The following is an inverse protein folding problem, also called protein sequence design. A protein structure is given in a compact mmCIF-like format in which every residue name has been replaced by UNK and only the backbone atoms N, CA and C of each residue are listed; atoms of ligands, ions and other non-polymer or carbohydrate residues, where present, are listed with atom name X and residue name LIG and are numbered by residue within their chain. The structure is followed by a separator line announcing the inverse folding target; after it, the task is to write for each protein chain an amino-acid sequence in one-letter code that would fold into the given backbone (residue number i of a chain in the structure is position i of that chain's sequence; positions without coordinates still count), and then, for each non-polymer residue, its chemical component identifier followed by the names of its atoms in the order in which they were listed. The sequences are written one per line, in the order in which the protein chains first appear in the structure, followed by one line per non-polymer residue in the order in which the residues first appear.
data_IF_787605574072
#
_entry.id   IF_787605574072
#
_cell.length_a   1.000
_cell.length_b   1.000
_cell.length_c   1.000
_cell.angle_alpha   90.00
_cell.angle_beta   90.00
_cell.angle_gamma   90.00
#
_symmetry.space_group_name_H-M   'P 1'
#
loop_
_entity.id
_entity.type
_entity.pdbx_description
1 polymer ?
#
# COMPACT_ATOMS: atom_id res chain seq x y z
N UNK A 1 -0.99 12.25 15.22
CA UNK A 1 -1.76 12.43 14.18
C UNK A 1 -2.95 12.29 14.21
N UNK A 2 -3.42 13.22 13.86
CA UNK A 2 -5.29 13.08 14.29
C UNK A 2 -5.64 12.63 12.55
N UNK A 3 -6.08 11.58 13.11
CA UNK A 3 -6.36 10.54 11.62
C UNK A 3 -7.84 11.34 10.88
N UNK A 4 -7.15 12.22 9.18
CA UNK A 4 -7.77 13.04 9.29
C UNK A 4 -9.54 12.69 8.53
N UNK A 5 -10.35 13.20 9.07
CA UNK A 5 -11.64 12.22 8.51
C UNK A 5 -13.03 12.36 10.04
N UNK A 6 -12.60 12.15 11.42
CA UNK A 6 -13.44 11.90 12.07
C UNK A 6 -14.60 13.17 12.32
N UNK A 7 -14.17 14.47 11.76
CA UNK A 7 -14.86 15.93 12.01
C UNK A 7 -16.44 15.81 11.28
N UNK A 8 -15.94 15.46 10.34
CA UNK A 8 -17.40 15.16 9.47
C UNK A 8 -18.81 14.16 9.86
N UNK A 9 -18.29 13.12 11.01
CA UNK A 9 -18.94 12.16 10.64
C UNK A 9 -19.87 10.58 9.61
N UNK A 10 -18.39 11.33 8.43
CA UNK A 10 -19.11 10.45 7.53
C UNK A 10 -18.44 9.54 7.53
N UNK A 11 -18.79 8.26 6.91
CA UNK A 11 -18.15 6.82 7.18
C UNK A 11 -17.26 6.98 5.40
N UNK A 12 -15.88 6.29 6.04
CA UNK A 12 -15.00 5.96 5.69
C UNK A 12 -15.40 4.56 4.80
N UNK A 13 -15.49 4.36 3.19
CA UNK A 13 -15.73 3.52 2.64
C UNK A 13 -14.07 3.08 1.85
N UNK A 14 -13.25 3.08 1.66
CA UNK A 14 -11.86 3.38 1.35
C UNK A 14 -11.03 4.21 0.98
N UNK A 15 -10.04 3.47 1.25
CA UNK A 15 -8.66 4.64 1.01
C UNK A 15 -7.63 3.61 0.24
N UNK A 16 -6.92 4.63 -0.93
CA UNK A 16 -5.73 4.29 -1.27
C UNK A 16 -4.43 5.36 -1.31
N UNK A 17 -3.67 5.01 -0.91
CA UNK A 17 -2.45 5.68 -0.52
C UNK A 17 -1.62 5.78 -1.86
N UNK A 18 -0.51 6.80 -2.49
CA UNK A 18 0.06 6.45 -3.40
C UNK A 18 -0.17 7.35 -4.88
N UNK A 19 -0.87 8.21 -4.60
CA UNK A 19 -1.60 8.69 -5.82
C UNK A 19 -0.87 9.87 -6.06
N UNK A 20 -0.15 10.31 -7.36
CA UNK A 20 0.40 11.52 -7.77
C UNK A 20 -0.94 12.53 -8.28
N UNK A 21 -1.04 13.80 -7.82
CA UNK A 21 -1.87 14.46 -8.73
C UNK A 21 -0.69 15.76 -9.26
N UNK A 22 -0.50 15.93 -10.45
CA UNK A 22 -0.10 17.08 -10.59
C UNK A 22 1.29 17.18 -9.77
N UNK A 23 2.23 15.88 -9.68
CA UNK A 23 4.14 15.70 -9.09
C UNK A 23 3.32 15.60 -8.18
N UNK A 24 2.22 15.81 -7.21
CA UNK A 24 2.34 15.91 -5.54
C UNK A 24 1.90 14.69 -5.10
N UNK A 25 2.27 13.90 -4.10
CA UNK A 25 1.83 12.97 -3.26
C UNK A 25 0.61 13.17 -2.71
N UNK A 26 -0.73 11.98 -3.18
CA UNK A 26 -1.70 12.44 -2.19
C UNK A 26 -2.26 10.95 -1.67
N UNK A 27 -3.09 11.16 -1.12
CA UNK A 27 -4.05 9.69 -0.42
C UNK A 27 -5.31 9.91 -0.55
N UNK A 28 -6.59 9.49 -1.43
CA UNK A 28 -8.10 9.40 -1.69
C UNK A 28 -8.29 8.78 -0.72
N UNK A 29 -9.18 9.42 0.19
CA UNK A 29 -10.40 8.82 0.62
C UNK A 29 -11.68 8.54 0.58
N UNK A 30 -11.87 7.99 -0.10
CA UNK A 30 -13.14 7.67 -0.07
C UNK A 30 -14.48 7.77 0.86
N UNK A 31 -15.10 8.95 0.98
CA UNK A 31 -16.03 8.84 1.93
C UNK A 31 -17.64 8.77 1.47
N UNK A 32 -18.41 8.43 2.30
CA UNK A 32 -19.88 8.69 2.00
C UNK A 32 -20.24 10.13 1.62
N UNK A 33 -20.86 10.17 0.14
CA UNK A 33 -21.19 10.92 -0.32
C UNK A 33 -20.24 12.36 -1.43
N UNK A 34 -18.75 12.06 -0.94
CA UNK A 34 -17.60 12.46 -1.61
C UNK A 34 -16.82 12.02 -1.51
N UNK A 35 -15.65 12.74 -2.31
CA UNK A 35 -14.19 12.07 -2.30
C UNK A 35 -13.18 13.16 -2.36
N UNK A 36 -12.48 12.40 -0.97
CA UNK A 36 -11.36 13.87 -0.47
C UNK A 36 -10.35 13.51 -0.67
N UNK A 37 -9.04 14.57 -1.27
CA UNK A 37 -8.01 14.40 -1.23
C UNK A 37 -6.66 15.15 -0.31
N UNK A 38 -6.26 14.06 0.02
CA UNK A 38 -5.15 14.64 1.32
C UNK A 38 -3.80 14.82 0.75
N UNK A 39 -3.16 15.68 0.66
CA UNK A 39 -1.76 16.06 0.41
C UNK A 39 -1.17 15.53 1.19
N UNK A 40 -0.10 14.55 0.95
CA UNK A 40 1.23 14.08 1.78
C UNK A 40 1.66 15.00 2.80
N UNK A 41 2.16 16.19 1.79
CA UNK A 41 2.65 17.20 2.98
C UNK A 41 1.70 17.99 3.68
N UNK A 42 1.65 17.72 5.21
CA UNK A 42 0.95 18.21 6.24
C UNK A 42 1.18 19.76 5.95
N UNK A 43 -0.47 20.59 5.49
CA UNK A 43 -0.56 21.71 5.43
C UNK A 43 -1.00 21.99 3.93
N UNK A 44 -1.26 21.12 3.16
CA UNK A 44 -1.34 21.68 1.76
C UNK A 44 -3.04 21.27 2.18
N UNK A 45 -4.04 22.32 1.33
CA UNK A 45 -5.41 22.29 1.13
C UNK A 45 -6.06 20.44 0.89
N UNK A 46 -6.71 20.08 1.44
CA UNK A 46 -7.51 18.94 1.10
C UNK A 46 -8.29 19.74 -0.28
N UNK A 47 -8.21 18.72 -0.95
CA UNK A 47 -9.73 18.74 -2.16
C UNK A 47 -10.61 18.09 -2.08
N UNK A 48 -11.91 18.23 -1.98
CA UNK A 48 -13.52 17.68 -1.38
C UNK A 48 -14.22 17.97 -2.70
N UNK A 49 -14.30 16.64 -3.48
CA UNK A 49 -15.51 16.56 -4.56
C UNK A 49 -16.56 15.65 -4.12
N UNK A 50 -17.71 16.34 -3.41
CA UNK A 50 -18.92 15.81 -3.85
C UNK A 50 -19.34 14.11 -5.06
N UNK A 51 -19.85 13.21 -4.69
CA UNK A 51 -20.13 12.58 -5.34
C UNK A 51 -20.96 12.70 -6.83
N UNK A 52 -21.92 13.50 -6.88
CA UNK A 52 -22.93 14.25 -7.39
C UNK A 52 -22.28 15.40 -8.17
N UNK A 53 -21.03 15.85 -8.11
CA UNK A 53 -20.56 16.77 -9.05
C UNK A 53 -19.77 16.41 -10.14
N UNK A 54 -19.30 15.19 -9.61
CA UNK A 54 -18.59 14.06 -10.69
C UNK A 54 -19.12 13.78 -11.85
N UNK A 55 -19.01 14.54 -12.85
CA UNK A 55 -19.75 13.74 -14.03
C UNK A 55 -19.20 12.99 -14.75
N UNK A 56 -17.97 12.52 -14.80
CA UNK A 56 -17.47 11.24 -15.79
C UNK A 56 -16.24 10.80 -14.71
N UNK A 57 -15.71 9.21 -14.37
CA UNK A 57 -14.42 9.48 -13.86
C UNK A 57 -14.47 7.77 -15.12
N UNK A 58 -13.19 8.40 -15.68
CA UNK A 58 -12.73 7.24 -16.72
C UNK A 58 -11.19 6.69 -16.55
N UNK A 59 -11.49 5.10 -16.56
CA UNK A 59 -9.73 4.61 -16.39
C UNK A 59 -9.10 4.66 -17.81
N UNK A 60 -7.63 5.32 -16.99
CA UNK A 60 -7.22 5.65 -18.63
C UNK A 60 -5.43 4.94 -17.80
N UNK A 61 -4.58 4.51 -19.21
CA UNK A 61 -3.14 4.55 -18.87
C UNK A 61 -2.55 5.64 -19.58
N UNK A 62 -1.85 6.22 -18.85
CA UNK A 62 -0.57 7.64 -19.01
C UNK A 62 0.04 7.06 -20.03
N UNK A 63 0.97 7.90 -20.76
CA UNK A 63 2.84 7.48 -21.11
C UNK A 63 3.64 7.17 -20.84
N UNK A 64 3.47 6.97 -19.34
CA UNK A 64 4.41 6.03 -18.65
C UNK A 64 4.11 4.49 -18.47
N UNK A 65 2.44 4.48 -18.65
CA UNK A 65 1.87 2.85 -18.43
C UNK A 65 1.44 2.91 -17.27
N UNK A 66 1.42 4.36 -16.27
CA UNK A 66 0.85 4.15 -15.25
C UNK A 66 -0.65 4.14 -15.18
N UNK A 67 -1.33 3.10 -14.57
CA UNK A 67 -2.99 3.07 -14.37
C UNK A 67 -3.46 4.34 -13.90
N UNK A 68 -4.26 5.22 -14.32
CA UNK A 68 -4.93 6.43 -13.92
C UNK A 68 -6.47 6.35 -13.49
N UNK A 69 -6.91 7.17 -12.98
CA UNK A 69 -8.19 7.59 -13.18
C UNK A 69 -8.23 9.32 -13.24
N UNK A 70 -8.54 9.90 -15.02
CA UNK A 70 -9.42 10.68 -15.00
C UNK A 70 -10.92 11.06 -14.44
N UNK A 71 -11.00 12.16 -13.16
CA UNK A 71 -11.87 12.46 -13.21
C UNK A 71 -12.77 14.23 -13.48
N UNK A 72 -13.70 14.08 -14.25
CA UNK A 72 -14.36 15.01 -14.53
C UNK A 72 -15.15 15.84 -13.75
N UNK A 73 -15.33 16.92 -12.87
CA UNK A 73 -16.50 17.28 -11.90
C UNK A 73 -16.91 18.82 -11.99
N UNK A 74 -17.82 19.06 -11.68
CA UNK A 74 -18.52 20.38 -11.79
C UNK A 74 -18.24 21.10 -10.41
N UNK A 75 -17.24 22.89 -10.84
CA UNK A 75 -17.35 23.62 -9.85
C UNK A 75 -18.76 24.78 -9.37
N UNK A 76 -18.85 24.62 -8.01
CA UNK A 76 -19.68 25.81 -7.98
C UNK A 76 -19.71 26.75 -9.17
N UNK A 77 -19.01 27.38 -9.75
CA UNK A 77 -19.20 28.88 -10.39
C UNK A 77 -19.51 27.81 -11.81
N UNK A 78 -20.02 27.08 -11.66
CA UNK A 78 -20.55 25.98 -13.17
C UNK A 78 -19.59 25.43 -14.06
N UNK A 79 -17.94 26.08 -13.90
CA UNK A 79 -17.00 25.35 -14.75
C UNK A 79 -16.89 23.93 -14.91
N UNK A 80 -16.41 23.63 -15.65
CA UNK A 80 -15.94 21.87 -15.47
C UNK A 80 -14.23 21.73 -15.26
N UNK A 81 -13.92 20.65 -14.38
CA UNK A 81 -12.55 20.36 -14.09
C UNK A 81 -12.15 18.93 -14.00
N UNK A 82 -11.19 18.53 -14.84
CA UNK A 82 -10.19 17.16 -14.70
C UNK A 82 -9.10 17.14 -13.88
N UNK A 83 -9.17 16.33 -12.87
CA UNK A 83 -7.80 15.79 -12.18
C UNK A 83 -7.18 14.45 -12.82
N UNK A 84 -6.47 13.88 -12.87
CA UNK A 84 -5.38 12.69 -13.16
C UNK A 84 -5.29 12.13 -12.29
N UNK A 85 -6.26 11.00 -11.49
CA UNK A 85 -5.66 10.12 -10.19
C UNK A 85 -4.33 9.19 -10.41
N UNK A 86 -3.23 9.42 -10.78
CA UNK A 86 -2.00 8.75 -11.04
C UNK A 86 -1.90 7.60 -10.09
N UNK A 87 -1.89 6.32 -10.09
CA UNK A 87 -1.35 5.31 -9.35
C UNK A 87 -0.28 5.08 -9.74
N UNK A 88 0.63 5.16 -8.47
CA UNK A 88 2.30 5.28 -8.98
C UNK A 88 2.02 3.92 -8.63
N UNK A 89 3.54 3.27 -9.45
CA UNK A 89 3.80 1.62 -10.08
C UNK A 89 3.98 1.19 -8.26
N UNK A 90 3.25 0.21 -7.58
CA UNK A 90 3.38 -1.32 -6.65
C UNK A 90 3.84 -1.99 -7.74
N UNK A 91 4.82 -2.81 -7.38
CA UNK A 91 5.26 -3.97 -7.82
C UNK A 91 4.19 -5.04 -7.96
N UNK A 92 3.79 -5.72 -9.02
CA UNK A 92 2.87 -6.54 -9.05
C UNK A 92 1.17 -6.58 -9.77
N UNK A 93 1.33 -5.43 -10.28
CA UNK A 93 0.10 -4.92 -11.12
C UNK A 93 -0.91 -4.73 -10.34
N UNK A 94 -0.84 -4.52 -8.70
CA UNK A 94 -1.89 -4.13 -7.91
C UNK A 94 -2.50 -2.79 -7.66
N UNK A 95 -1.45 -2.05 -8.63
CA UNK A 95 -2.19 -0.76 -8.99
C UNK A 95 -3.61 -0.85 -9.98
N UNK A 96 -3.30 -1.82 -10.95
CA UNK A 96 -4.18 -1.94 -11.84
C UNK A 96 -5.46 -2.33 -11.34
N UNK A 97 -5.89 -3.08 -9.75
CA UNK A 97 -6.25 -3.58 -9.15
C UNK A 97 -6.99 -2.36 -8.47
N UNK A 98 -6.19 -1.70 -7.50
CA UNK A 98 -6.56 -0.61 -7.08
C UNK A 98 -7.56 0.49 -7.31
N UNK A 99 -7.07 0.66 -8.80
CA UNK A 99 -7.55 1.50 -9.34
C UNK A 99 -8.83 1.17 -10.11
N UNK A 100 -8.91 0.33 -10.60
CA UNK A 100 -10.11 -0.69 -10.70
C UNK A 100 -11.37 -0.74 -9.10
N UNK A 101 -10.55 -0.66 -8.07
CA UNK A 101 -11.01 -1.08 -6.88
C UNK A 101 -11.93 0.31 -7.00
N UNK A 102 -11.31 1.82 -6.85
CA UNK A 102 -11.53 2.88 -6.61
C UNK A 102 -12.74 3.13 -7.68
N UNK A 103 -12.57 2.91 -8.90
CA UNK A 103 -14.33 3.06 -9.91
C UNK A 103 -14.79 2.18 -9.61
N UNK A 104 -14.72 0.72 -9.05
CA UNK A 104 -16.11 0.26 -8.60
C UNK A 104 -16.63 0.93 -7.53
N UNK A 105 -15.60 1.48 -6.25
CA UNK A 105 -16.45 2.39 -5.41
C UNK A 105 -16.87 3.88 -5.79
N UNK A 106 -16.61 4.11 -6.93
CA UNK A 106 -17.34 5.53 -7.76
C UNK A 106 -18.33 5.30 -7.96
N UNK A 107 -18.50 3.72 -8.68
CA UNK A 107 -19.64 3.50 -9.66
C UNK A 107 -21.04 3.19 -8.39
N UNK A 108 -21.01 2.38 -7.57
CA UNK A 108 -21.23 2.11 -6.42
C UNK A 108 -21.96 3.36 -5.73
N UNK A 109 -20.89 4.40 -5.44
CA UNK A 109 -21.69 5.71 -5.55
C UNK A 109 -23.12 6.73 -6.48
N UNK A 110 -22.66 5.92 -7.45
CA UNK A 110 -23.79 6.33 -8.46
C UNK A 110 -23.03 7.64 -9.34
N UNK A 111 -21.29 7.97 -9.62
CA UNK A 111 -20.61 7.91 -10.43
C UNK A 111 -20.88 7.49 -11.90
N UNK A 112 -21.29 8.01 -12.74
CA UNK A 112 -20.90 7.95 -14.09
C UNK A 112 -19.15 7.28 -14.69
N UNK A 113 -19.08 6.50 -14.63
CA UNK A 113 -17.68 5.16 -14.35
C UNK A 113 -17.53 5.02 -15.93
N UNK A 114 -16.78 4.91 -17.04
CA UNK A 114 -15.97 4.33 -18.34
C UNK A 114 -14.38 3.25 -17.51
N UNK A 115 -15.31 2.05 -17.84
CA UNK A 115 -13.96 1.19 -17.90
C UNK A 115 -12.76 1.26 -18.95
N UNK A 116 -11.73 1.15 -18.80
CA UNK A 116 -10.79 1.00 -19.38
C UNK A 116 -10.72 0.58 -20.59
N UNK A 117 -10.57 0.98 -21.78
CA UNK A 117 -10.23 -0.47 -22.99
C UNK A 117 -9.36 -1.24 -23.18
N UNK A 118 -9.80 -2.47 -23.13
CA UNK A 118 -9.28 -3.96 -22.52
C UNK A 118 -8.44 -3.90 -23.31
N UNK A 119 -6.72 -4.28 -22.16
CA UNK A 119 -5.48 -4.39 -23.12
C UNK A 119 -4.94 -4.46 -24.26
N UNK A 120 -5.72 -5.90 -24.99
CA UNK A 120 -6.10 -6.22 -26.18
C UNK A 120 -5.75 -4.96 -26.94
N UNK A 121 -6.59 -4.03 -27.08
CA UNK A 121 -6.86 -2.34 -27.53
C UNK A 121 -5.55 -1.65 -27.79
N UNK A 122 -5.20 -1.26 -26.53
CA UNK A 122 -3.88 -1.14 -26.22
C UNK A 122 -2.43 -1.46 -27.02
N UNK A 123 -2.52 -2.69 -27.02
CA UNK A 123 -1.66 -3.14 -28.20
C UNK A 123 -1.85 -3.03 -29.66
N UNK A 124 -3.22 -3.23 -30.15
CA UNK A 124 -3.32 -3.21 -31.43
C UNK A 124 -3.21 -1.53 -31.43
N UNK A 125 -3.45 -0.47 -30.71
CA UNK A 125 -3.85 0.95 -30.82
C UNK A 125 -2.26 1.24 -31.54
N UNK A 126 -1.25 1.12 -30.32
CA UNK A 126 -0.14 1.18 -30.36
C UNK A 126 0.65 0.68 -31.48
N UNK A 127 0.60 -0.54 -32.22
CA UNK A 127 0.48 -1.21 -32.99
C UNK A 127 0.17 -0.24 -34.35
N UNK A 128 -1.37 0.21 -34.52
CA UNK A 128 -1.29 0.94 -35.65
C UNK A 128 -0.69 2.72 -35.38
N UNK A 129 -0.96 3.37 -34.35
CA UNK A 129 -0.10 4.39 -34.92
C UNK A 129 1.36 4.28 -35.23
N UNK A 130 1.90 2.97 -34.82
CA UNK A 130 3.73 2.73 -35.63
C UNK A 130 3.11 2.59 -36.87
N UNK A 131 2.09 1.88 -37.18
CA UNK A 131 1.75 1.43 -38.93
C UNK A 131 1.66 2.86 -39.80
N UNK A 132 0.90 3.52 -39.07
CA UNK A 132 0.48 4.96 -39.80
C UNK A 132 1.78 5.42 -39.95
N UNK A 133 2.59 6.15 -38.71
CA UNK A 133 3.82 7.24 -38.69
C UNK A 133 4.50 6.65 -39.62
N UNK A 134 4.59 5.58 -40.57
CA UNK A 134 5.62 5.16 -41.59
C UNK A 134 5.16 5.48 -43.58
N UNK A 135 3.82 5.78 -43.01
CA UNK A 135 3.08 5.71 -44.76
C UNK A 135 3.25 7.41 -45.39
N UNK A 136 4.54 7.34 -45.98
CA UNK A 136 5.48 8.53 -46.85
C UNK A 136 4.22 7.85 -48.09
N UNK A 137 3.40 9.36 -48.24
CA UNK A 137 2.60 9.39 -49.18
C UNK A 137 3.13 9.16 -50.39
N UNK A 138 3.16 8.30 -51.37
CA UNK A 138 4.11 7.75 -52.35
C UNK A 138 3.75 8.52 -53.75
N UNK A 139 2.58 9.86 -53.55
CA UNK A 139 1.73 10.21 -54.74
C UNK A 139 2.81 11.99 -54.96
N UNK A 140 4.26 11.81 -55.11
CA UNK A 140 4.70 12.89 -55.41
C UNK A 140 5.33 12.97 -56.66
N UNK A 141 5.15 13.64 -57.29
CA UNK A 141 5.83 13.13 -59.00
C UNK A 141 7.38 13.98 -58.77
N UNK A 142 8.03 12.59 -59.28
CA UNK A 142 9.52 12.53 -59.42
C UNK A 142 10.09 13.79 -60.04
N UNK A 143 10.82 14.78 -58.98
CA UNK A 143 11.65 15.43 -59.04
C UNK A 143 12.79 15.01 -58.06
N UNK A 144 13.87 14.70 -58.26
CA UNK A 144 15.34 14.50 -57.35
C UNK A 144 15.50 15.65 -56.99
N UNK A 145 16.08 15.91 -56.07
CA UNK A 145 16.95 17.35 -55.83
C UNK A 145 18.36 16.47 -55.57
N UNK A 146 19.10 17.32 -55.93
CA UNK A 146 20.57 16.61 -56.06
C UNK A 146 21.28 16.29 -54.50
N UNK A 147 21.86 15.49 -53.87
CA UNK A 147 22.19 15.35 -52.91
C UNK A 147 23.62 16.29 -53.00
N UNK A 148 24.03 17.19 -52.02
CA UNK A 148 25.27 17.41 -51.66
C UNK A 148 26.34 16.03 -50.73
N UNK A 149 27.66 15.75 -51.82
CA UNK A 149 28.15 15.15 -50.94
C UNK A 149 28.53 16.01 -49.55
N UNK A 150 28.87 15.24 -48.37
CA UNK A 150 29.40 15.42 -47.12
C UNK A 150 29.97 13.94 -46.32
N UNK A 151 31.53 14.91 -46.42
CA UNK A 151 32.50 13.65 -46.35
C UNK A 151 32.20 13.71 -45.39
N UNK A 152 32.33 12.18 -44.99
CA UNK A 152 32.82 11.63 -43.20
C UNK A 152 33.80 11.56 -43.05
N UNK A 153 34.32 12.72 -42.14
CA UNK A 153 35.24 12.33 -40.72
C UNK A 153 35.87 13.60 -40.61
N UNK A 154 35.39 13.74 -38.67
CA UNK A 154 35.62 15.06 -37.85
C UNK A 154 35.64 13.87 -36.49
N UNK A 155 36.66 14.91 -35.91
CA UNK A 155 36.76 13.94 -34.38
C UNK A 155 35.69 14.50 -33.62
N UNK A 156 35.58 13.63 -32.40
CA UNK A 156 34.50 13.81 -31.39
C UNK A 156 34.50 14.88 -31.11
N UNK A 157 33.72 15.75 -31.26
CA UNK A 157 33.34 17.34 -29.98
C UNK A 157 32.94 17.04 -28.63
N UNK A 158 33.57 17.10 -27.83
CA UNK A 158 33.69 17.52 -26.29
C UNK A 158 32.23 17.69 -25.52
N UNK A 159 31.79 17.51 -24.95
CA UNK A 159 30.54 17.68 -24.20
C UNK A 159 30.48 19.34 -23.50
N UNK A 160 30.06 20.11 -24.41
CA UNK A 160 30.13 21.79 -23.49
C UNK A 160 29.64 21.54 -22.26
N UNK A 161 30.00 22.09 -21.60
CA UNK A 161 29.52 22.70 -20.44
C UNK A 161 28.12 23.65 -20.65
N UNK A 162 27.49 23.61 -19.94
CA UNK A 162 26.73 24.66 -19.97
C UNK A 162 27.10 25.56 -18.95
N UNK A 163 27.15 26.76 -20.07
CA UNK A 163 26.97 28.09 -18.94
C UNK A 163 26.67 28.64 -18.82
N UNK A 164 26.83 29.02 -16.92
CA UNK A 164 25.30 29.47 -16.17
C UNK A 164 24.83 30.48 -16.64
N UNK A 165 23.62 30.71 -16.58
CA UNK A 165 22.31 31.69 -17.23
C UNK A 165 22.74 32.70 -15.94
N UNK A 166 23.64 33.70 -17.12
CA UNK A 166 23.34 35.26 -16.40
C UNK A 166 22.36 35.52 -16.23
N UNK A 167 22.02 36.36 -14.72
CA UNK A 167 20.78 36.95 -14.27
C UNK A 167 20.79 37.96 -15.12
N UNK A 168 19.49 38.24 -16.10
CA UNK A 168 19.12 39.15 -16.79
C UNK A 168 18.59 40.63 -16.20
N UNK A 169 19.28 41.79 -16.09
CA UNK A 169 18.79 42.71 -15.67
C UNK A 169 17.36 43.04 -15.43
N UNK A 170 16.80 42.89 -14.56
CA UNK A 170 15.45 43.39 -13.78
C UNK A 170 15.25 45.03 -14.37
N UNK A 171 14.52 45.33 -14.93
CA UNK A 171 14.58 46.79 -14.93
C UNK A 171 14.00 47.38 -13.94
N UNK A 172 14.82 48.66 -13.69
CA UNK A 172 14.18 49.15 -12.28
C UNK A 172 12.40 49.84 -12.57
N UNK A 173 12.07 50.10 -13.78
CA UNK A 173 10.84 50.34 -13.90
C UNK A 173 9.35 49.44 -13.37
N UNK A 174 10.01 48.42 -13.43
CA UNK A 174 9.34 46.75 -13.06
C UNK A 174 9.02 47.03 -11.74
N UNK A 175 10.27 47.02 -10.95
CA UNK A 175 10.24 47.12 -9.21
C UNK A 175 9.77 48.43 -8.57
N UNK A 176 9.63 49.53 -9.53
CA UNK A 176 8.79 50.91 -8.95
C UNK A 176 7.27 50.48 -9.32
N UNK A 177 6.68 49.95 -10.01
CA UNK A 177 5.76 49.37 -10.88
C UNK A 177 4.77 48.06 -9.38
N UNK A 178 5.69 47.35 -9.25
CA UNK A 178 5.10 46.67 -8.19
C UNK A 178 5.12 47.64 -6.99
N UNK A 179 6.15 48.07 -6.57
CA UNK A 179 5.62 48.81 -5.05
C UNK A 179 4.52 49.63 -5.18
N UNK A 180 4.24 50.46 -6.19
CA UNK A 180 2.91 51.45 -6.14
C UNK A 180 1.36 50.69 -6.42
N UNK A 181 1.50 49.74 -6.94
CA UNK A 181 0.67 48.44 -6.95
C UNK A 181 0.27 48.26 -5.60
N UNK A 182 1.48 47.95 -5.20
CA UNK A 182 1.35 46.87 -3.40
C UNK A 182 0.75 48.37 -2.31
N UNK A 183 1.36 49.33 -2.86
CA UNK A 183 0.93 50.75 -2.00
C UNK A 183 -0.75 51.05 -2.29
N UNK A 184 -1.10 50.46 -3.27
CA UNK A 184 -2.44 51.30 -3.72
C UNK A 184 -3.42 50.00 -3.14
N UNK A 185 -3.17 48.60 -2.95
CA UNK A 185 -3.96 47.48 -2.17
C UNK A 185 -3.82 48.08 -0.71
N UNK A 186 -2.72 48.05 -0.28
CA UNK A 186 -2.70 48.93 1.28
C UNK A 186 -3.64 50.19 1.81
N UNK A 187 -3.87 50.79 0.55
CA UNK A 187 -4.57 52.04 0.43
C UNK A 187 -6.29 51.77 0.61
N UNK A 188 -6.31 50.75 -0.38
CA UNK A 188 -7.55 50.11 -0.34
C UNK A 188 -8.00 48.97 0.88
N UNK A 189 -6.79 48.97 1.22
CA UNK A 189 -7.92 47.81 2.36
C UNK A 189 -7.54 48.97 3.78
N UNK A 190 -7.42 50.03 3.72
CA UNK A 190 -7.28 50.79 4.78
C UNK A 190 -9.07 51.70 5.07
N UNK A 191 -9.29 51.94 3.14
CA UNK A 191 -10.66 52.51 3.53
C UNK A 191 -11.89 51.61 3.34
N UNK A 192 -11.43 50.51 3.21
CA UNK A 192 -12.68 49.64 3.10
C UNK A 192 -13.45 49.06 4.24
N UNK A 193 -14.27 49.30 4.34
CA UNK A 193 -15.10 48.93 6.05
C UNK A 193 -15.23 47.27 5.84
N UNK A 194 -14.55 46.79 7.06
CA UNK A 194 -14.44 45.23 7.58
C UNK A 194 -15.80 45.29 7.64
N UNK A 195 -16.53 44.14 6.83
CA UNK A 195 -17.88 43.85 7.06
C UNK A 195 -18.06 42.98 8.33
N UNK A 196 -18.68 43.26 9.37
CA UNK A 196 -18.90 43.21 10.47
C UNK A 196 -19.55 41.57 10.26
N UNK A 197 -18.58 40.31 11.12
CA UNK A 197 -19.11 38.65 11.21
C UNK A 197 -20.68 39.01 11.72
N UNK A 198 -21.34 39.13 10.93
CA UNK A 198 -22.84 38.97 10.87
C UNK A 198 -23.13 37.12 11.27
N UNK A 199 -23.23 36.63 12.33
CA UNK A 199 -23.70 35.96 12.64
C UNK A 199 -24.78 35.25 11.64
N UNK A 200 -24.29 33.67 10.75
CA UNK A 200 -25.06 33.43 9.84
C UNK A 200 -25.92 32.60 10.27
N UNK A 201 -27.58 33.04 9.95
CA UNK A 201 -28.94 32.70 10.33
C UNK A 201 -29.57 31.11 10.05
N UNK A 202 -28.09 30.26 9.56
CA UNK A 202 -28.79 28.88 9.53
C UNK A 202 -28.38 28.12 11.28
N UNK A 203 -27.87 28.73 11.92
CA UNK A 203 -28.00 27.72 13.68
C UNK A 203 -29.61 27.89 14.20
N UNK A 204 -30.63 28.14 13.54
CA UNK A 204 -32.02 28.16 14.17
C UNK A 204 -32.83 27.56 13.88
N UNK A 205 -32.28 26.27 13.29
CA UNK A 205 -33.38 24.79 12.62
C UNK A 205 -33.39 23.67 13.45
N UNK A 206 -32.85 23.26 14.58
CA UNK A 206 -32.84 22.30 15.37
C UNK A 206 -33.34 22.41 16.17
N UNK A 207 -35.16 23.00 16.12
CA UNK A 207 -35.61 22.39 17.57
C UNK A 207 -37.06 22.31 17.28
N UNK A 208 -37.04 20.71 16.79
CA UNK A 208 -38.85 20.37 17.65
C UNK A 208 -38.82 19.06 16.60
N UNK A 209 -38.68 17.47 17.71
CA UNK A 209 -39.54 16.84 17.63
C UNK A 209 -39.31 15.72 18.76
N UNK A 210 -39.80 15.86 20.05
CA UNK A 210 -39.54 14.15 20.78
C UNK A 210 -41.11 13.46 20.37
N UNK A 211 -40.43 12.23 20.15
CA UNK A 211 -41.36 11.02 20.10
C UNK A 211 -40.75 9.66 21.17
N UNK A 212 -41.06 9.59 21.88
CA UNK A 212 -40.76 8.51 23.00
C UNK A 212 -41.45 7.38 22.45
N UNK A 213 -40.97 5.91 21.96
CA UNK A 213 -41.17 4.96 21.99
C UNK A 213 -40.71 4.23 22.97
N UNK A 214 -41.11 3.44 23.68
CA UNK A 214 -40.63 2.56 24.98
C UNK A 214 -40.70 1.25 23.91
N UNK A 215 -39.69 0.50 24.01
CA UNK A 215 -38.31 -0.51 23.93
C UNK A 215 -38.83 -1.37 25.28
N UNK A 216 -39.49 -2.85 24.48
CA UNK A 216 -39.29 -3.91 25.62
C UNK A 216 -38.26 -4.25 26.29
N UNK A 217 -37.98 -4.58 27.43
CA UNK A 217 -36.69 -4.93 28.55
C UNK A 217 -36.62 -6.60 28.09
N UNK A 218 -35.64 -7.50 27.81
CA UNK A 218 -35.31 -8.60 27.55
C UNK A 218 -35.22 -9.52 28.82
N UNK A 219 -35.99 -10.17 29.35
CA UNK A 219 -36.20 -11.29 30.86
C UNK A 219 -34.27 -12.14 30.43
N UNK A 220 -33.69 -12.29 31.63
CA UNK A 220 -32.79 -12.80 31.56
C UNK A 220 -32.96 -14.66 31.71
N UNK A 221 -32.01 -15.08 30.78
CA UNK A 221 -32.44 -16.59 30.47
C UNK A 221 -31.30 -16.95 31.27
N UNK A 222 -31.77 -17.63 32.20
CA UNK A 222 -30.73 -18.86 32.72
C UNK A 222 -29.85 -19.41 32.38
N UNK A 223 -28.35 -19.48 32.82
CA UNK A 223 -27.34 -20.46 32.99
C UNK A 223 -27.83 -22.27 33.35
N UNK A 224 -27.44 -23.20 32.48
CA UNK A 224 -27.24 -24.58 33.33
C UNK A 224 -26.07 -24.76 33.76
N UNK A 225 -25.99 -25.07 34.99
CA UNK A 225 -24.50 -25.99 35.35
C UNK A 225 -24.50 -27.18 35.30
N UNK A 226 -22.91 -27.03 34.58
CA UNK A 226 -22.05 -27.97 34.43
C UNK A 226 -21.72 -28.88 35.51
N UNK A 227 -21.72 -30.14 36.10
CA UNK A 227 -21.24 -30.16 37.40
C UNK A 227 -19.99 -30.77 37.46
N UNK A 228 -19.22 -30.32 38.56
CA UNK A 228 -18.00 -30.87 38.86
C UNK A 228 -17.75 -32.14 39.18
N UNK A 229 -16.93 -32.80 38.70
CA UNK A 229 -16.61 -34.53 39.43
C UNK A 229 -15.17 -34.52 39.86
N UNK A 230 -14.76 -34.41 40.98
CA UNK A 230 -13.75 -34.84 41.67
C UNK A 230 -13.19 -36.21 41.45
N UNK A 231 -11.90 -36.43 41.10
CA UNK A 231 -10.95 -37.50 41.44
C UNK A 231 -10.33 -37.24 42.41
N UNK A 232 -10.35 -37.89 43.35
CA UNK A 232 -9.32 -37.98 44.00
C UNK A 232 -8.17 -39.14 44.00
N UNK A 233 -6.58 -38.89 43.91
CA UNK A 233 -5.84 -39.67 44.24
C UNK A 233 -4.10 -39.06 45.16
N UNK A 234 -4.42 -40.16 45.98
CA UNK A 234 -3.56 -39.70 47.37
C UNK A 234 -1.90 -39.45 46.93
N UNK A 235 -1.28 -39.21 48.17
CA UNK A 235 0.36 -38.61 48.13
C UNK A 235 1.28 -39.40 48.18
N UNK A 236 2.46 -39.24 47.87
CA UNK A 236 3.39 -39.75 48.12
C UNK A 236 4.97 -39.54 47.67
N UNK A 237 5.89 -38.60 47.36
CA UNK A 237 6.99 -38.78 47.34
C UNK A 237 8.15 -37.54 46.38
N UNK A 238 9.49 -37.25 47.36
CA UNK A 238 9.80 -35.72 47.16
C UNK A 238 11.57 -35.96 46.81
N UNK A 239 11.50 -35.11 45.73
CA UNK A 239 13.16 -34.27 45.59
C UNK A 239 13.71 -34.94 45.00
N UNK A 240 14.51 -34.12 44.03
CA UNK A 240 14.46 -32.82 43.48
C UNK A 240 14.74 -32.55 41.88
N UNK A 241 15.53 -31.17 41.29
CA UNK A 241 16.42 -31.46 40.11
C UNK A 241 15.86 -31.49 38.59
N UNK A 242 15.27 -30.57 37.92
CA UNK A 242 15.84 -30.04 36.71
C UNK A 242 14.68 -29.15 36.50
N UNK A 243 14.30 -28.27 35.90
CA UNK A 243 14.14 -26.91 35.32
C UNK A 243 13.62 -27.12 34.33
N UNK A 244 11.86 -28.36 33.99
CA UNK A 244 11.70 -28.79 32.62
C UNK A 244 11.35 -27.37 31.91
N UNK A 245 11.79 -26.70 30.96
CA UNK A 245 11.27 -25.65 30.15
C UNK A 245 9.90 -25.91 29.45
N UNK A 246 8.49 -25.01 30.39
CA UNK A 246 7.86 -25.30 29.66
C UNK A 246 7.02 -25.02 27.98
N UNK A 247 7.65 -26.03 27.38
CA UNK A 247 7.03 -25.69 26.05
C UNK A 247 5.65 -25.51 25.93
N UNK A 248 5.46 -24.09 25.17
CA UNK A 248 4.00 -23.87 24.57
C UNK A 248 3.66 -24.59 23.43
N UNK A 249 2.41 -24.91 23.46
CA UNK A 249 1.76 -25.64 22.66
C UNK A 249 1.96 -24.61 21.17
N UNK A 250 1.84 -25.17 19.88
CA UNK A 250 2.05 -24.59 19.08
C UNK A 250 0.93 -24.16 18.50
N UNK A 251 0.84 -22.82 18.57
CA UNK A 251 -0.12 -21.41 18.70
C UNK A 251 -0.52 -21.03 19.46
N UNK A 252 0.13 -21.06 20.64
CA UNK A 252 -0.63 -20.66 21.57
C UNK A 252 0.62 -19.02 21.51
N UNK A 253 -0.90 -18.12 21.40
CA UNK A 253 0.06 -16.46 21.46
C UNK A 253 0.48 -16.21 22.76
N UNK A 254 1.89 -15.26 22.86
CA UNK A 254 2.26 -15.08 23.86
C UNK A 254 1.77 -14.26 24.95
N UNK A 255 1.96 -14.28 26.28
CA UNK A 255 1.02 -13.25 26.85
C UNK A 255 1.46 -11.99 27.01
N UNK A 256 2.51 -11.07 26.65
CA UNK A 256 3.00 -10.06 26.63
C UNK A 256 3.31 -9.43 25.52
N UNK A 257 2.49 -8.03 25.18
CA UNK A 257 2.50 -7.36 23.99
C UNK A 257 1.06 -7.96 23.60
N UNK A 258 1.27 -7.07 22.09
CA UNK A 258 0.24 -7.12 21.13
C UNK A 258 0.26 -7.94 19.93
N UNK A 259 -0.61 -9.07 19.65
CA UNK A 259 -0.16 -10.10 18.22
C UNK A 259 -1.25 -10.23 17.60
N UNK A 260 -1.02 -10.38 16.55
CA UNK A 260 -1.86 -10.83 15.57
C UNK A 260 -1.94 -12.17 14.94
N UNK A 261 -2.81 -13.11 15.32
CA UNK A 261 -2.61 -14.45 14.75
C UNK A 261 -3.22 -14.55 12.70
N UNK A 262 -2.80 -15.60 12.34
CA UNK A 262 -3.37 -15.50 11.29
C UNK A 262 -3.74 -17.07 10.27
N UNK A 263 -4.25 -17.91 10.72
CA UNK A 263 -4.60 -19.09 10.54
C UNK A 263 -5.56 -19.42 9.06
N UNK A 264 -4.38 -20.27 8.37
CA UNK A 264 -4.93 -20.48 7.26
C UNK A 264 -4.41 -21.67 6.57
N UNK A 265 -4.91 -22.61 6.26
CA UNK A 265 -4.37 -23.89 5.72
C UNK A 265 -3.72 -23.59 4.28
N UNK A 266 -4.14 -22.74 3.49
CA UNK A 266 -4.19 -22.18 2.58
C UNK A 266 -3.12 -21.22 2.57
N UNK A 267 -3.18 -20.30 1.56
CA UNK A 267 -2.17 -19.47 0.84
C UNK A 267 -2.51 -18.44 0.91
N UNK A 268 -2.29 -17.27 1.60
CA UNK A 268 -3.35 -16.15 2.26
C UNK A 268 -2.10 -14.55 2.05
N UNK A 269 -2.36 -13.50 1.21
CA UNK A 269 -1.75 -12.12 1.44
C UNK A 269 -2.39 -10.86 1.60
N UNK A 270 -1.61 -10.29 2.38
CA UNK A 270 -2.41 -9.24 3.06
C UNK A 270 -1.76 -7.89 3.57
N UNK A 271 -2.02 -7.20 4.52
CA UNK A 271 -1.42 -5.84 5.17
C UNK A 271 -1.57 -5.77 6.70
N UNK A 272 -0.76 -6.03 7.66
CA UNK A 272 -1.49 -5.23 8.74
C UNK A 272 -0.87 -3.71 9.25
N UNK A 273 -1.88 -3.06 9.33
CA UNK A 273 -1.45 -1.48 9.94
C UNK A 273 -1.66 -1.08 11.48
N UNK A 274 -0.97 -0.49 11.94
CA UNK A 274 -1.21 -0.19 13.50
C UNK A 274 -0.26 1.56 13.62
N UNK A 275 -0.69 2.59 13.92
CA UNK A 275 0.25 3.59 14.20
C UNK A 275 1.42 4.17 13.21
N UNK A 276 0.79 3.94 11.96
CA UNK A 276 1.76 4.37 10.43
C UNK A 276 2.83 3.15 10.76
N UNK A 277 2.55 2.12 11.25
CA UNK A 277 3.25 1.40 10.85
C UNK A 277 2.49 -0.18 9.95
N UNK A 278 3.14 -0.77 8.56
CA UNK A 278 2.83 -1.32 8.01
C UNK A 278 3.34 -2.62 7.40
N UNK A 279 2.53 -3.93 7.76
CA UNK A 279 3.51 -5.27 7.46
C UNK A 279 2.42 -6.05 6.61
N UNK A 280 2.89 -5.97 5.29
CA UNK A 280 3.04 -6.87 4.04
C UNK A 280 2.78 -8.46 5.07
N UNK A 281 1.76 -8.77 4.58
CA UNK A 281 1.58 -10.58 5.47
C UNK A 281 1.47 -11.29 4.09
N UNK A 282 2.48 -12.42 4.14
CA UNK A 282 2.13 -13.41 3.47
C UNK A 282 2.66 -14.53 3.42
N UNK A 283 1.70 -15.39 3.30
CA UNK A 283 2.11 -16.84 4.03
C UNK A 283 1.33 -18.23 3.81
N UNK A 284 1.41 -18.96 3.82
CA UNK A 284 0.58 -20.23 4.16
C UNK A 284 0.52 -20.64 5.70
N UNK A 285 -0.29 -21.55 6.86
CA UNK A 285 -0.51 -22.06 7.98
C UNK A 285 -1.10 -20.88 9.19
N UNK A 286 -0.52 -21.65 10.14
CA UNK A 286 -0.68 -20.23 10.92
C UNK A 286 0.96 -19.64 11.63
N UNK A 287 0.36 -18.08 11.52
CA UNK A 287 1.48 -17.62 11.38
C UNK A 287 0.81 -16.50 12.89
N UNK A 288 1.95 -15.70 13.46
CA UNK A 288 1.92 -14.74 14.59
C UNK A 288 2.88 -13.43 14.07
N UNK A 289 2.20 -12.47 14.58
CA UNK A 289 2.94 -11.19 14.38
C UNK A 289 2.81 -10.44 15.40
N UNK A 290 4.11 -9.87 16.01
CA UNK A 290 4.45 -8.90 17.21
C UNK A 290 3.87 -7.77 16.70
N UNK A 291 2.74 -6.63 17.34
CA UNK A 291 2.54 -5.12 16.87
C UNK A 291 3.40 -4.16 17.96
N UNK A 292 4.36 -3.90 17.42
CA UNK A 292 5.30 -3.18 18.30
C UNK A 292 4.36 -1.53 18.60
N UNK A 293 2.78 -1.48 18.76
CA UNK A 293 2.21 -0.11 19.58
C UNK A 293 1.84 -0.36 20.37
N UNK A 294 1.10 0.58 20.60
CA UNK A 294 -0.15 0.64 22.42
C UNK A 294 -0.69 2.17 21.94
N UNK A 295 -1.98 1.77 22.44
CA UNK A 295 -3.03 2.80 22.26
C UNK A 295 -3.55 3.41 20.75
N UNK A 296 -3.57 2.75 20.01
CA UNK A 296 -3.77 2.48 18.55
C UNK A 296 -5.16 1.64 17.93
N UNK A 297 -5.06 1.80 16.57
CA UNK A 297 -6.32 0.95 16.04
C UNK A 297 -5.25 0.05 15.05
N UNK A 298 -5.25 -0.85 15.45
CA UNK A 298 -4.87 -2.19 14.07
C UNK A 298 -6.05 -2.89 13.04
N UNK A 299 -5.61 -1.78 11.41
CA UNK A 299 -6.47 -1.83 10.46
C UNK A 299 -5.71 -3.52 10.15
N UNK A 300 -6.17 -4.78 9.21
CA UNK A 300 -6.18 -5.80 9.32
C UNK A 300 -6.93 -5.69 7.67
N UNK A 301 -5.97 -6.15 6.53
CA UNK A 301 -6.54 -6.84 5.49
C UNK A 301 -6.02 -8.02 4.99
N UNK A 302 -6.67 -9.32 4.90
CA UNK A 302 -5.91 -10.25 4.57
C UNK A 302 -6.95 -11.23 3.63
N UNK A 303 -6.05 -11.00 2.50
CA UNK A 303 -7.62 -12.38 1.12
C UNK A 303 -6.70 -13.22 0.74
N UNK A 304 -7.66 -14.60 0.70
CA UNK A 304 -7.31 -15.55 0.24
C UNK A 304 -6.61 -16.19 -0.72
N UNK A 305 -5.48 -16.49 -1.52
CA UNK A 305 -4.81 -16.43 -2.70
C UNK A 305 -4.99 -17.49 -3.50
N UNK A 306 -5.92 -18.64 -2.78
CA UNK A 306 -6.40 -20.01 -3.57
C UNK A 306 -8.15 -19.48 -3.48
N UNK A 307 -8.85 -20.24 -4.13
CA UNK A 307 -10.15 -20.40 -4.48
C UNK A 307 -11.08 -21.82 -3.75
N UNK A 308 -10.15 -21.78 -2.39
CA UNK A 308 -10.53 -22.99 -1.67
C UNK A 308 -11.68 -22.50 -0.49
N UNK A 309 -12.47 -23.64 -0.07
CA UNK A 309 -13.21 -23.08 0.99
C UNK A 309 -12.83 -23.41 2.29
N UNK A 310 -11.77 -23.52 2.56
CA UNK A 310 -11.08 -23.58 4.24
C UNK A 310 -11.25 -22.66 4.97
N UNK A 311 -11.25 -22.68 5.91
CA UNK A 311 -11.54 -20.99 6.90
C UNK A 311 -10.05 -20.53 6.83
N UNK A 312 -10.26 -19.54 6.49
CA UNK A 312 -9.28 -17.60 7.00
C UNK A 312 -9.58 -17.86 8.03
N UNK A 313 -8.65 -17.64 9.59
CA UNK A 313 -9.42 -16.97 10.70
C UNK A 313 -8.17 -16.12 11.36
N UNK A 314 -8.84 -14.38 11.43
CA UNK A 314 -7.74 -14.04 12.13
C UNK A 314 -7.91 -13.58 13.38
N UNK A 315 -7.22 -13.31 14.62
CA UNK A 315 -7.37 -12.93 15.88
C UNK A 315 -6.57 -11.96 16.20
N UNK A 316 -6.82 -10.78 16.89
CA UNK A 316 -5.94 -9.62 17.52
C UNK A 316 -5.73 -10.35 19.09
N UNK A 317 -5.00 -10.43 20.12
CA UNK A 317 -4.66 -10.68 20.83
C UNK A 317 -3.71 -9.57 21.99
N UNK A 318 -4.07 -9.38 22.88
CA UNK A 318 -3.30 -8.40 23.94
C UNK A 318 -3.32 -9.00 25.10
N UNK A 319 -1.89 -9.08 25.58
CA UNK A 319 -1.30 -9.69 26.42
C UNK A 319 -1.80 -11.35 26.53
N UNK A 320 -2.15 -12.21 25.69
CA UNK A 320 -2.12 -13.68 25.16
C UNK A 320 -3.77 -13.64 25.16
N UNK A 321 -4.39 -12.69 25.60
CA UNK A 321 -6.18 -12.71 25.69
C UNK A 321 -6.74 -12.36 23.96
N UNK A 322 -7.45 -12.93 23.64
CA UNK A 322 -7.86 -12.43 22.52
C UNK A 322 -8.97 -11.21 22.32
N UNK A 323 -8.30 -10.12 22.09
CA UNK A 323 -9.26 -8.43 21.67
C UNK A 323 -10.13 -9.12 20.58
N UNK A 324 -9.94 -9.44 19.54
CA UNK A 324 -11.15 -9.32 18.40
C UNK A 324 -10.91 -10.55 17.74
N UNK A 325 -11.50 -11.43 17.06
CA UNK A 325 -11.50 -12.48 16.13
C UNK A 325 -12.57 -12.59 14.71
N UNK A 326 -11.94 -12.59 13.66
CA UNK A 326 -13.06 -13.03 12.50
C UNK A 326 -12.42 -14.34 11.72
N UNK A 327 -13.82 -14.77 10.79
CA UNK A 327 -13.19 -15.84 10.12
C UNK A 327 -13.86 -16.21 8.91
N UNK A 328 -13.02 -16.25 7.80
CA UNK A 328 -14.02 -16.41 6.67
C UNK A 328 -13.77 -18.09 6.15
N UNK A 329 -14.79 -18.82 5.31
CA UNK A 329 -14.94 -19.82 4.26
C UNK A 329 -15.31 -19.57 3.06
N UNK A 330 -15.20 -18.03 2.63
CA UNK A 330 -15.85 -17.96 1.11
C UNK A 330 -14.16 -18.34 0.47
N UNK A 331 -14.52 -19.12 -0.82
CA UNK A 331 -13.48 -18.97 -2.05
C UNK A 331 -13.10 -17.63 -2.60
N UNK A 332 -11.78 -17.48 -2.43
CA UNK A 332 -11.17 -15.91 -2.55
C UNK A 332 -11.57 -15.47 -1.48
N UNK A 333 -12.34 -15.66 -0.36
CA UNK A 333 -12.59 -14.62 0.52
C UNK A 333 -11.65 -13.64 1.15
N UNK A 334 -12.05 -12.49 1.21
CA UNK A 334 -10.98 -11.56 2.38
C UNK A 334 -11.26 -11.58 3.75
N UNK A 335 -10.87 -10.97 4.20
CA UNK A 335 -10.98 -10.51 5.60
C UNK A 335 -10.37 -9.36 5.99
N UNK A 336 -11.36 -7.97 6.86
CA UNK A 336 -11.42 -6.68 6.66
C UNK A 336 -11.23 -6.60 8.66
N UNK A 337 -10.67 -6.16 9.22
CA UNK A 337 -10.42 -6.08 10.62
C UNK A 337 -10.17 -4.57 10.82
N UNK A 338 -10.82 -3.59 12.25
CA UNK A 338 -10.44 -2.17 12.91
C UNK A 338 -10.74 -2.78 13.82
N UNK A 339 -9.30 -2.88 14.37
CA UNK A 339 -9.62 -3.02 16.02
C UNK A 339 -8.72 -2.26 16.95
N UNK A 340 -9.38 -1.93 17.72
CA UNK A 340 -9.09 -0.60 18.64
C UNK A 340 -8.02 -1.65 19.62
N UNK A 341 -7.02 -1.54 19.97
CA UNK A 341 -6.35 -1.89 21.18
C UNK A 341 -5.47 -0.84 22.14
N UNK A 342 -6.16 -1.19 23.15
CA UNK A 342 -5.43 -0.52 24.50
C UNK A 342 -3.98 -0.58 24.71
N UNK A 343 -3.66 -0.11 26.06
CA UNK A 343 -2.07 -0.30 26.14
C UNK A 343 -1.49 -1.57 26.25
N UNK A 344 -0.33 -2.00 25.62
CA UNK A 344 0.35 -3.45 25.76
C UNK A 344 0.04 -3.72 27.12
N UNK A 345 -0.44 -5.18 27.46
CA UNK A 345 -0.66 -5.70 28.36
C UNK A 345 0.73 -6.48 28.76
N UNK A 346 1.59 -5.90 29.21
CA UNK A 346 2.67 -6.57 29.86
C UNK A 346 3.11 -7.55 30.92
N UNK A 347 2.14 -8.37 31.61
CA UNK A 347 2.27 -9.56 32.25
C UNK A 347 3.36 -9.29 32.77
N UNK A 348 3.48 -9.34 33.46
CA UNK A 348 5.47 -9.60 34.46
C UNK A 348 5.30 -11.07 34.44
N UNK A 349 5.54 -11.66 33.53
CA UNK A 349 6.01 -13.20 33.13
C UNK A 349 6.97 -13.48 34.08
N UNK A 350 6.66 -14.22 34.88
CA UNK A 350 8.05 -15.04 35.87
C UNK A 350 8.60 -15.44 34.89
N UNK A 351 9.86 -15.42 34.43
CA UNK A 351 10.96 -15.79 33.26
C UNK A 351 10.66 -16.90 32.65
N UNK A 352 10.26 -16.58 32.11
CA UNK A 352 9.75 -17.97 31.08
C UNK A 352 11.07 -18.29 30.63
N UNK A 353 11.69 -19.86 31.00
CA UNK A 353 13.25 -20.26 30.10
C UNK A 353 13.56 -19.62 28.64
N UNK A 354 14.11 -19.24 28.28
CA UNK A 354 14.07 -18.67 26.74
C UNK A 354 13.39 -19.30 25.84
N UNK A 355 12.59 -18.35 25.18
CA UNK A 355 11.41 -18.59 24.62
C UNK A 355 11.88 -19.91 23.45
N UNK A 356 11.95 -20.90 23.68
CA UNK A 356 11.89 -22.01 22.05
C UNK A 356 11.31 -21.17 21.20
N UNK A 357 11.66 -20.34 20.19
CA UNK A 357 10.57 -20.24 19.03
C UNK A 357 10.70 -21.20 18.11
N UNK A 358 9.74 -21.29 18.09
CA UNK A 358 8.75 -22.30 17.00
C UNK A 358 9.14 -21.92 15.76
N UNK A 359 10.82 -21.90 15.69
CA UNK A 359 11.49 -21.91 14.60
C UNK A 359 10.34 -22.69 13.13
N UNK A 360 9.54 -21.72 12.46
CA UNK A 360 8.89 -21.92 11.14
C UNK A 360 9.68 -22.98 10.56
N UNK A 361 9.39 -24.37 10.26
CA UNK A 361 9.91 -25.31 9.96
C UNK A 361 11.15 -24.64 8.75
N UNK A 362 12.11 -24.88 9.27
CA UNK A 362 13.25 -24.31 8.66
C UNK A 362 13.06 -25.14 7.60
N UNK A 363 12.74 -23.82 6.64
CA UNK A 363 12.50 -24.39 5.08
C UNK A 363 13.48 -24.97 4.62
N UNK A 364 14.24 -26.34 4.55
CA UNK A 364 15.30 -27.12 4.79
C UNK A 364 16.29 -26.21 3.78
N UNK A 365 17.11 -25.59 4.09
CA UNK A 365 17.69 -24.71 2.35
C UNK A 365 18.21 -26.04 1.83
N UNK A 366 17.58 -25.95 0.37
CA UNK A 366 17.94 -27.52 -0.55
C UNK A 366 19.53 -27.58 -0.12
N UNK A 367 19.99 -28.87 0.10
CA UNK A 367 21.09 -29.37 0.55
C UNK A 367 22.16 -28.85 -0.90
N UNK A 368 22.79 -28.13 -0.74
CA UNK A 368 23.20 -27.81 -1.73
C UNK A 368 23.19 -25.87 -1.89
N UNK A 369 22.46 -25.33 -1.48
CA UNK A 369 22.76 -23.59 -1.56
C UNK A 369 24.17 -23.19 -1.26
N UNK A 370 24.37 -21.92 -2.28
CA UNK A 370 25.83 -21.59 -2.65
C UNK A 370 26.02 -20.45 -1.31
N UNK A 371 27.49 -21.02 -0.70
CA UNK A 371 27.86 -19.80 0.62
C UNK A 371 27.52 -18.27 -0.25
N UNK A 372 26.73 -17.58 0.67
CA UNK A 372 26.75 -15.81 0.45
C UNK A 372 27.64 -15.58 1.49
N UNK A 373 28.68 -14.53 0.14
CA UNK A 373 29.61 -13.83 0.70
C UNK A 373 29.70 -13.36 1.77
N UNK A 374 30.35 -13.02 2.62
CA UNK A 374 30.84 -12.49 3.93
C UNK A 374 30.51 -11.20 4.26
N UNK A 375 31.22 -10.36 2.98
CA UNK A 375 31.10 -9.30 2.36
C UNK A 375 30.15 -8.28 1.68
N UNK A 376 29.71 -7.44 2.16
CA UNK A 376 28.64 -6.59 1.09
C UNK A 376 27.23 -7.07 1.11
N UNK A 377 26.48 -6.25 0.11
CA UNK A 377 24.88 -6.60 0.71
C UNK A 377 24.82 -7.05 -0.61
N UNK A 378 23.79 -8.52 -0.34
CA UNK A 378 23.44 -9.51 -1.49
C UNK A 378 21.81 -9.22 -1.29
N UNK A 379 21.08 -10.11 -2.86
CA UNK A 379 19.73 -10.53 -2.45
C UNK A 379 20.17 -11.75 -3.30
N UNK A 380 19.58 -12.96 -2.55
CA UNK A 380 19.79 -14.62 -3.10
C UNK A 380 18.09 -14.66 -3.16
N UNK A 381 18.14 -15.15 -4.57
CA UNK A 381 16.79 -16.12 -4.89
C UNK A 381 17.31 -17.57 -4.70
N UNK A 382 15.69 -18.23 -4.71
CA UNK A 382 16.08 -19.62 -4.66
C UNK A 382 14.38 -19.94 -4.84
N UNK A 383 14.79 -20.44 -6.38
CA UNK A 383 13.60 -21.08 -7.57
C UNK A 383 14.03 -21.72 -7.87
N UNK A 384 13.31 -23.46 -7.84
CA UNK A 384 13.90 -24.20 -9.11
C UNK A 384 13.49 -24.08 -10.17
N UNK A 385 12.61 -23.46 -10.79
CA UNK A 385 11.90 -23.08 -11.82
C UNK A 385 12.20 -21.94 -12.53
N UNK A 386 11.57 -21.10 -13.62
CA UNK A 386 11.99 -20.04 -14.50
C UNK A 386 11.54 -18.47 -13.31
N UNK A 387 11.98 -17.30 -13.61
CA UNK A 387 11.72 -16.27 -12.47
C UNK A 387 11.86 -14.82 -13.34
N UNK A 388 11.56 -14.40 -13.39
CA UNK A 388 11.58 -12.70 -13.98
C UNK A 388 11.32 -11.43 -13.18
N UNK A 389 11.88 -10.14 -12.86
CA UNK A 389 11.88 -9.31 -12.21
C UNK A 389 12.75 -7.84 -12.06
N UNK A 390 12.40 -7.27 -11.30
CA UNK A 390 13.83 -6.12 -10.71
C UNK A 390 14.27 -6.31 -9.34
N UNK A 391 15.49 -6.16 -9.12
CA UNK A 391 15.75 -5.72 -8.30
C UNK A 391 16.75 -4.30 -8.17
N UNK A 392 15.95 -3.45 -7.04
CA UNK A 392 16.47 -1.72 -7.07
C UNK A 392 17.39 -1.75 -6.01
N UNK A 393 18.34 -0.50 -6.00
CA UNK A 393 19.27 -0.50 -4.81
C UNK A 393 19.89 1.11 -5.12
N UNK A 394 19.35 1.49 -4.42
CA UNK A 394 19.48 3.25 -4.12
C UNK A 394 19.38 3.91 -5.46
N UNK A 395 18.22 3.63 -5.79
CA UNK A 395 17.63 4.19 -7.41
C UNK A 395 18.67 3.57 -8.61
N UNK A 396 19.16 2.80 -8.73
CA UNK A 396 19.49 1.54 -9.39
C UNK A 396 18.52 0.57 -9.33
N UNK A 397 18.53 0.10 -10.65
CA UNK A 397 17.28 -0.87 -10.88
C UNK A 397 18.38 -2.15 -11.80
N UNK A 398 18.28 -3.63 -11.52
CA UNK A 398 18.26 -4.26 -12.23
C UNK A 398 17.69 -5.18 -12.76
N UNK A 399 17.27 -5.29 -13.90
CA UNK A 399 16.43 -6.39 -14.41
C UNK A 399 16.71 -8.03 -14.13
N UNK A 400 16.11 -8.39 -13.97
CA UNK A 400 16.55 -10.63 -13.58
C UNK A 400 15.59 -11.05 -14.35
N UNK A 401 16.06 -12.54 -15.19
CA UNK A 401 15.75 -13.24 -15.76
C UNK A 401 16.65 -14.59 -15.33
N UNK A 402 16.36 -15.44 -14.72
CA UNK A 402 16.95 -16.39 -14.45
C UNK A 402 16.20 -17.70 -13.64
N UNK A 403 17.05 -18.46 -13.68
CA UNK A 403 16.25 -19.60 -12.78
C UNK A 403 17.27 -20.46 -11.86
N UNK A 404 17.22 -21.42 -11.26
CA UNK A 404 17.58 -22.15 -10.14
C UNK A 404 17.83 -21.09 -8.79
N UNK A 405 19.62 -21.67 -8.12
CA UNK A 405 20.00 -20.32 -6.82
C UNK A 405 20.65 -19.27 -7.65
N UNK A 406 20.24 -18.19 -7.29
CA UNK A 406 21.18 -16.73 -7.60
C UNK A 406 21.46 -15.88 -6.56
N UNK A 407 22.77 -15.39 -6.72
CA UNK A 407 23.29 -14.33 -5.61
C UNK A 407 23.77 -13.22 -6.43
N UNK A 408 23.05 -11.92 -5.78
CA UNK A 408 23.22 -10.92 -7.20
C UNK A 408 23.76 -9.83 -5.97
N UNK A 409 25.32 -8.83 -5.91
CA UNK A 409 25.69 -8.15 -5.20
C UNK A 409 25.14 -7.17 -5.54
N UNK A 410 24.80 -6.46 -4.76
CA UNK A 410 24.70 -4.69 -4.72
C UNK A 410 26.00 -4.15 -4.59
N UNK A 411 26.06 -2.89 -5.06
CA UNK A 411 26.81 -1.41 -4.87
C UNK A 411 26.27 -0.74 -3.85
N UNK A 412 26.08 -1.34 -2.68
CA UNK A 412 26.16 0.10 -1.72
C UNK A 412 26.29 -0.36 -0.08
N UNK A 413 26.49 0.20 0.82
CA UNK A 413 27.05 -0.09 2.06
C UNK A 413 25.89 0.40 3.04
N UNK A 414 24.74 1.14 2.44
CA UNK A 414 23.49 1.69 3.52
C UNK A 414 22.34 2.02 1.96
N UNK A 415 21.13 1.90 2.21
CA UNK A 415 20.35 2.41 1.26
C UNK A 415 18.83 1.64 1.62
N UNK A 416 17.87 1.78 0.84
CA UNK A 416 16.91 1.12 0.19
C UNK A 416 16.88 0.13 -0.80
N UNK A 417 16.22 -1.33 -0.34
CA UNK A 417 16.39 -2.22 -1.75
C UNK A 417 14.67 -2.91 -1.66
N UNK A 418 14.46 -2.60 -3.07
CA UNK A 418 13.42 -3.20 -3.40
C UNK A 418 13.76 -4.24 -4.29
N UNK A 419 13.31 -5.86 -4.05
CA UNK A 419 13.15 -6.97 -5.05
C UNK A 419 11.89 -7.51 -5.30
N UNK A 420 11.41 -7.05 -6.23
CA UNK A 420 10.45 -7.73 -7.24
C UNK A 420 10.66 -9.04 -8.33
N UNK A 421 9.57 -9.96 -7.83
CA UNK A 421 10.29 -11.53 -8.60
C UNK A 421 9.42 -12.44 -8.57
N UNK A 422 8.31 -12.35 -10.12
CA UNK A 422 7.56 -13.21 -10.73
C UNK A 422 8.30 -14.51 -10.87
N UNK A 423 7.26 -15.54 -10.95
CA UNK A 423 7.43 -17.25 -11.46
C UNK A 423 7.45 -16.89 -12.71
N UNK A 424 7.99 -17.22 -13.89
CA UNK A 424 7.90 -17.82 -15.39
C UNK A 424 6.76 -18.99 -15.49
N UNK A 425 6.36 -19.88 -14.28
CA UNK A 425 5.98 -20.98 -14.32
C UNK A 425 4.77 -20.99 -13.25
N UNK A 426 3.93 -21.81 -13.37
CA UNK A 426 2.05 -22.21 -13.07
C UNK A 426 2.75 -23.28 -11.38
N UNK A 427 3.88 -23.48 -11.20
CA UNK A 427 4.01 -24.42 -10.21
C UNK A 427 3.75 -24.39 -8.78
N UNK A 428 3.79 -24.92 -8.17
CA UNK A 428 3.52 -24.37 -6.48
C UNK A 428 4.65 -24.90 -5.73
N UNK A 429 6.14 -24.96 -6.30
CA UNK A 429 7.29 -24.89 -5.58
C UNK A 429 7.82 -23.03 -5.02
N UNK A 430 7.70 -23.24 -4.38
CA UNK A 430 8.24 -21.79 -3.39
C UNK A 430 9.30 -21.36 -3.89
N UNK A 431 9.23 -20.08 -4.13
CA UNK A 431 10.58 -18.78 -4.82
C UNK A 431 10.74 -18.32 -3.29
N UNK A 432 11.62 -18.45 -2.80
CA UNK A 432 12.64 -17.38 -1.63
C UNK A 432 13.83 -16.31 -1.68
N UNK A 433 13.05 -15.72 -1.98
CA UNK A 433 14.42 -14.11 -1.90
C UNK A 433 14.63 -13.67 -0.20
N UNK A 434 15.51 -13.85 -0.37
CA UNK A 434 16.81 -13.58 0.92
C UNK A 434 17.79 -11.88 0.49
N UNK A 435 17.64 -11.24 1.40
CA UNK A 435 18.48 -10.20 1.59
C UNK A 435 19.29 -10.18 3.07
N UNK A 436 20.67 -10.16 2.51
CA UNK A 436 22.21 -10.49 2.95
C UNK A 436 23.01 -9.06 3.13
N UNK A 437 23.59 -8.99 4.69
CA UNK A 437 24.45 -7.26 4.82
C UNK A 437 25.64 -8.39 5.62
N UNK A 438 26.80 -8.87 5.18
CA UNK A 438 27.86 -9.10 5.01
C UNK A 438 27.73 -10.70 5.98
N UNK A 439 27.18 -11.17 5.28
CA UNK A 439 26.58 -12.74 5.56
C UNK A 439 25.81 -12.95 6.49
N UNK A 440 25.13 -11.76 6.96
CA UNK A 440 23.84 -11.80 7.83
C UNK A 440 22.69 -11.64 7.55
N UNK A 441 21.69 -12.62 6.95
CA UNK A 441 20.77 -11.85 6.61
C UNK A 441 19.94 -10.57 7.46
N UNK A 442 19.50 -10.01 6.86
CA UNK A 442 18.20 -9.52 7.12
C UNK A 442 16.96 -9.18 7.02
N UNK A 443 16.47 -9.88 5.95
CA UNK A 443 15.36 -9.90 5.65
C UNK A 443 15.01 -11.11 4.27
N UNK A 444 13.61 -12.15 4.55
CA UNK A 444 13.57 -12.79 3.87
C UNK A 444 11.77 -12.73 3.56
N UNK A 445 11.34 -12.93 2.04
CA UNK A 445 10.10 -13.15 1.45
C UNK A 445 10.26 -14.68 0.47
N UNK A 446 8.87 -15.08 0.79
CA UNK A 446 8.92 -16.29 0.00
C UNK A 446 7.28 -16.32 -0.95
N UNK A 447 7.10 -16.93 -1.58
CA UNK A 447 5.63 -17.67 -2.56
C UNK A 447 6.00 -18.72 -3.12
N UNK A 448 4.22 -19.53 -2.70
CA UNK A 448 4.32 -20.66 -3.30
C UNK A 448 3.34 -20.87 -4.55
N UNK A 449 2.49 -19.33 -4.68
CA UNK A 449 1.50 -19.01 -5.64
C UNK A 449 2.08 -19.70 -7.11
N UNK A 450 1.28 -20.31 -8.24
CA UNK A 450 1.88 -20.16 -9.40
C UNK A 450 1.45 -19.25 -9.62
N UNK A 451 2.36 -18.72 -10.66
CA UNK A 451 3.11 -17.39 -11.62
C UNK A 451 3.11 -16.37 -10.20
N UNK A 452 3.29 -16.70 -8.89
CA UNK A 452 3.30 -15.78 -7.81
C UNK A 452 4.31 -14.97 -7.98
N UNK A 453 3.97 -13.65 -7.15
CA UNK A 453 5.00 -12.63 -6.89
C UNK A 453 6.15 -12.51 -5.43
N UNK A 454 7.32 -12.69 -5.40
CA UNK A 454 7.73 -12.30 -4.06
C UNK A 454 7.99 -10.36 -4.45
N UNK A 455 7.59 -10.00 -3.29
CA UNK A 455 8.56 -8.72 -3.06
C UNK A 455 9.30 -8.52 -1.84
N UNK A 456 10.07 -7.97 -1.71
CA UNK A 456 10.95 -7.00 -0.88
C UNK A 456 10.94 -5.87 -0.69
N UNK A 457 10.90 -5.25 0.76
CA UNK A 457 11.07 -3.97 0.73
C UNK A 457 11.95 -3.55 2.32
N UNK A 458 13.27 -3.56 1.97
CA UNK A 458 13.97 -3.34 3.23
C UNK A 458 15.12 -2.33 2.89
N UNK A 459 15.05 -1.56 4.77
CA UNK A 459 16.91 -1.05 4.42
C UNK A 459 18.01 -1.47 5.09
N UNK A 460 18.73 -1.04 4.65
CA UNK A 460 20.46 -1.90 5.31
C UNK A 460 21.10 -0.75 5.81
#
# INVERSE_FOLDING_TARGET
MDTPGNESGDAVIHRTQRLIINGIGYEAVFLEGRLVLVCEDAGKPRLEIPYQDITLASAETNRLREPVIRITYGTADGGMRGIELIFIFLAAGKNIQNRDRCLTVLEKQGVPVRPDPTPADYYSRARRERMDAGTLDTAAPTGRPAVPEWTVYGPAQGTRQALPDEPKPVSPAFTLVAIVLLAAILLVAMVSPIPEPGLQHWEKAAAAKAGVTATPTPAPVSAPAAAVSNIAHEPGQTIPDSVAEATLPPGAVPGNGIWVKIAYQGYYAGTLSAGGLQIDVNSSGTQIYQMPVHDTVIDIFVEKGDGSGEALEIGVYNGGEVVESDVTSRPRGALEMHVPVGPAIIRNATPVGPLVVTTIPETVAPSGASPVPSTGVFVRVLYPGQYTGTISANGFERAVNSSGEQIFQLSMAVGNIDAFLEKGDGSVRNILVEVYKNGNMVTSADTSIPYGVVEIHTSI
#
